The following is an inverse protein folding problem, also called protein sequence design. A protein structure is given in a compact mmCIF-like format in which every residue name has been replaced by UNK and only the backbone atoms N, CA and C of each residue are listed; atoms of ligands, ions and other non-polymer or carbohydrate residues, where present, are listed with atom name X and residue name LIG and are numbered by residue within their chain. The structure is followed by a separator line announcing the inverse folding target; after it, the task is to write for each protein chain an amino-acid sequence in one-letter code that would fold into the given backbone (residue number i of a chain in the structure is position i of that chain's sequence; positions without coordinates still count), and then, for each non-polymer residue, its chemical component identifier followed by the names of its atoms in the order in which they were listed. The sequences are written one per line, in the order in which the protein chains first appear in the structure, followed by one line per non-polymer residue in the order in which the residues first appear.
data_IF_243967658994
#
_entry.id   IF_243967658994
#
_cell.length_a   1.000
_cell.length_b   1.000
_cell.length_c   1.000
_cell.angle_alpha   90.00
_cell.angle_beta   90.00
_cell.angle_gamma   90.00
#
_symmetry.space_group_name_H-M   'P 1'
#
loop_
_entity.id
_entity.type
_entity.pdbx_description
1 polymer ?
#
# COMPACT_ATOMS: atom_id res chain seq x y z
N UNK A 1 -20.18 -29.26 43.77
CA UNK A 1 -20.78 -28.89 42.75
C UNK A 1 -19.95 -28.09 41.46
N UNK A 2 -20.12 -28.36 40.45
CA UNK A 2 -18.22 -28.15 39.73
C UNK A 2 -19.32 -26.78 38.69
N UNK A 3 -18.01 -25.87 39.24
CA UNK A 3 -18.34 -24.55 37.99
C UNK A 3 -17.32 -25.25 36.83
N UNK A 4 -18.31 -25.27 35.56
CA UNK A 4 -17.92 -25.68 34.19
C UNK A 4 -17.47 -24.23 33.48
N UNK A 5 -15.90 -23.89 33.19
CA UNK A 5 -15.33 -23.19 32.56
C UNK A 5 -15.45 -23.41 31.31
N UNK A 6 -16.04 -22.62 30.47
CA UNK A 6 -16.48 -22.35 29.05
C UNK A 6 -15.29 -22.25 28.52
N UNK A 7 -15.08 -22.99 27.48
CA UNK A 7 -13.97 -22.68 26.72
C UNK A 7 -13.75 -21.44 25.35
N UNK A 8 -12.71 -21.33 25.91
CA UNK A 8 -11.99 -19.90 25.09
C UNK A 8 -12.74 -19.68 23.63
N UNK A 9 -13.58 -18.88 22.81
CA UNK A 9 -13.03 -19.18 21.62
C UNK A 9 -12.47 -18.74 20.90
N UNK A 10 -11.37 -19.33 20.49
CA UNK A 10 -10.00 -18.69 19.72
C UNK A 10 -10.68 -17.94 18.30
N UNK A 11 -10.36 -16.83 18.74
CA UNK A 11 -10.71 -15.79 17.15
C UNK A 11 -9.66 -16.04 16.43
N UNK A 12 -9.31 -16.86 15.34
CA UNK A 12 -8.77 -17.18 14.76
C UNK A 12 -8.67 -15.61 13.23
N UNK A 13 -7.70 -14.81 13.97
CA UNK A 13 -7.54 -13.46 13.41
C UNK A 13 -6.90 -13.96 11.94
N UNK A 14 -8.36 -14.09 10.92
CA UNK A 14 -7.56 -14.44 9.68
C UNK A 14 -6.75 -13.28 8.83
N UNK A 15 -5.42 -13.50 8.91
CA UNK A 15 -4.60 -12.52 8.45
C UNK A 15 -4.91 -12.34 6.89
N UNK A 16 -5.27 -11.20 6.26
CA UNK A 16 -5.31 -10.72 5.41
C UNK A 16 -4.02 -11.11 4.45
N UNK A 17 -4.13 -11.54 3.32
CA UNK A 17 -2.70 -12.03 2.44
C UNK A 17 -2.06 -10.61 1.91
N UNK A 18 -1.10 -10.56 2.00
CA UNK A 18 -0.45 -9.44 1.72
C UNK A 18 -0.74 -8.76 0.30
N UNK A 19 -0.63 -7.38 -0.07
CA UNK A 19 -1.13 -6.97 -1.57
C UNK A 19 0.32 -6.96 -2.31
N UNK A 20 1.04 -7.32 -3.33
CA UNK A 20 1.87 -7.30 -4.31
C UNK A 20 1.96 -6.02 -4.90
N UNK A 21 2.71 -4.93 -5.43
CA UNK A 21 2.59 -3.59 -6.11
C UNK A 21 3.14 -3.88 -7.87
N UNK A 22 2.27 -4.17 -8.83
CA UNK A 22 3.29 -4.42 -9.97
C UNK A 22 3.43 -3.06 -11.21
N UNK A 23 4.66 -2.97 -11.48
CA UNK A 23 4.65 -1.82 -12.48
C UNK A 23 3.54 -2.16 -13.55
N UNK A 24 2.73 -0.77 -13.83
CA UNK A 24 1.32 -0.94 -14.46
C UNK A 24 1.53 -1.20 -16.12
N UNK A 25 2.77 -1.04 -16.55
CA UNK A 25 3.32 -1.30 -17.95
C UNK A 25 3.81 -2.64 -18.29
N UNK A 26 4.93 -3.18 -17.65
CA UNK A 26 5.32 -4.77 -17.62
C UNK A 26 5.03 -5.21 -16.93
N UNK A 27 3.99 -5.53 -15.66
CA UNK A 27 3.96 -6.20 -14.53
C UNK A 27 5.14 -7.13 -13.91
N UNK A 28 5.98 -6.42 -14.04
CA UNK A 28 7.35 -6.57 -13.08
C UNK A 28 6.77 -6.46 -11.36
N UNK A 29 6.60 -7.09 -10.29
CA UNK A 29 6.82 -6.95 -8.83
C UNK A 29 7.70 -5.70 -8.48
N UNK A 30 7.17 -4.52 -7.88
CA UNK A 30 7.74 -3.42 -7.19
C UNK A 30 8.07 -3.34 -6.06
N UNK A 31 7.06 -3.80 -5.63
CA UNK A 31 6.82 -4.39 -3.96
C UNK A 31 5.88 -4.98 -3.33
N UNK A 32 5.71 -5.27 -2.30
CA UNK A 32 4.09 -5.63 -1.65
C UNK A 32 4.45 -4.82 -0.38
N UNK A 33 2.93 -4.69 0.52
CA UNK A 33 2.60 -4.21 1.59
C UNK A 33 3.22 -4.35 2.89
N UNK A 34 3.89 -5.19 2.69
CA UNK A 34 4.67 -5.45 4.26
C UNK A 34 5.39 -4.71 4.52
N UNK A 35 6.20 -3.72 3.31
CA UNK A 35 6.89 -2.93 3.83
C UNK A 35 6.37 -1.17 3.59
N UNK A 36 5.08 -1.70 3.60
CA UNK A 36 4.06 -0.24 3.89
C UNK A 36 4.50 0.61 4.87
N UNK A 37 4.39 2.04 4.63
CA UNK A 37 4.45 3.15 5.45
C UNK A 37 3.78 3.97 5.59
N UNK A 38 3.12 4.24 4.78
CA UNK A 38 1.88 5.21 4.64
C UNK A 38 1.81 5.58 3.06
N UNK A 39 0.00 6.30 3.28
CA UNK A 39 -0.09 6.77 1.64
C UNK A 39 -0.54 7.93 1.85
N UNK A 40 -0.01 8.49 0.69
CA UNK A 40 -0.48 10.41 0.74
C UNK A 40 -0.95 10.78 -0.36
N UNK A 41 -2.46 11.40 -0.66
CA UNK A 41 -3.52 11.34 -1.05
C UNK A 41 -3.29 12.09 -2.38
N UNK A 42 -2.86 13.51 -1.43
CA UNK A 42 -2.48 14.85 -2.40
C UNK A 42 -1.23 14.39 -3.33
N UNK A 43 -0.69 13.64 -2.77
CA UNK A 43 0.60 12.84 -3.99
C UNK A 43 0.54 12.07 -5.00
N UNK A 44 -0.89 11.29 -4.69
CA UNK A 44 -1.21 10.06 -5.23
C UNK A 44 -0.06 8.71 -4.95
N UNK A 45 0.39 9.02 -3.71
CA UNK A 45 1.26 7.81 -3.83
C UNK A 45 1.06 6.84 -2.68
N UNK A 46 1.75 6.44 -2.61
CA UNK A 46 1.79 5.13 -1.75
C UNK A 46 3.55 4.92 -1.04
N UNK A 47 4.34 5.08 0.27
CA UNK A 47 5.19 4.96 0.52
C UNK A 47 6.06 3.33 1.19
N UNK A 48 6.83 2.89 0.98
CA UNK A 48 7.04 1.16 1.23
C UNK A 48 8.77 1.97 1.69
N UNK A 49 9.32 1.32 2.75
CA UNK A 49 10.52 1.15 3.53
C UNK A 49 11.53 0.69 2.37
N UNK A 50 10.63 -0.56 2.00
CA UNK A 50 12.22 -1.59 0.73
C UNK A 50 11.28 -1.57 -0.66
N UNK A 51 12.00 -1.71 -1.39
CA UNK A 51 11.00 -2.26 -2.81
C UNK A 51 11.89 -3.41 -3.44
N UNK A 52 11.68 -4.13 -4.10
CA UNK A 52 12.11 -5.48 -5.02
C UNK A 52 13.45 -4.71 -5.94
N UNK A 53 14.34 -5.56 -5.82
CA UNK A 53 15.71 -5.23 -7.28
C UNK A 53 15.38 -4.50 -8.26
N UNK A 54 13.94 -4.96 -9.16
CA UNK A 54 13.19 -4.04 -10.07
C UNK A 54 13.19 -2.68 -10.03
N UNK A 55 13.31 -2.11 -9.09
CA UNK A 55 13.24 -0.42 -9.16
C UNK A 55 14.69 -0.10 -8.49
N UNK A 56 15.05 0.89 -9.35
CA UNK A 56 15.97 1.54 -9.42
C UNK A 56 16.07 2.98 -9.04
N UNK A 57 17.26 3.72 -8.74
CA UNK A 57 17.06 4.72 -8.23
C UNK A 57 17.96 5.81 -9.83
N UNK A 58 16.80 6.93 -9.67
CA UNK A 58 18.27 7.93 -10.74
C UNK A 58 19.48 8.36 -9.95
N UNK A 59 20.66 8.22 -10.90
CA UNK A 59 21.51 8.68 -10.04
C UNK A 59 21.55 10.59 -10.07
N UNK A 60 20.49 11.45 -10.78
CA UNK A 60 20.08 12.52 -10.73
C UNK A 60 19.19 12.99 -9.56
N UNK A 61 19.73 14.51 -8.99
CA UNK A 61 18.69 14.66 -7.74
C UNK A 61 17.98 16.22 -9.03
N UNK A 62 16.36 15.90 -8.49
CA UNK A 62 15.61 17.01 -8.88
C UNK A 62 14.92 17.90 -7.71
N UNK A 63 14.45 19.01 -8.36
CA UNK A 63 13.84 19.43 -7.24
C UNK A 63 12.03 19.54 -7.46
N UNK A 64 11.41 19.69 -6.88
CA UNK A 64 9.83 19.64 -7.09
C UNK A 64 9.71 21.32 -7.74
N UNK A 65 8.77 21.38 -8.51
CA UNK A 65 8.39 22.65 -8.58
C UNK A 65 6.57 23.46 -8.52
N UNK A 66 6.41 22.60 -7.94
CA UNK A 66 4.54 22.57 -8.25
C UNK A 66 4.10 21.20 -7.07
N UNK A 67 2.84 21.30 -6.96
CA UNK A 67 2.25 20.30 -5.75
C UNK A 67 2.88 20.46 -4.39
N UNK A 68 2.28 20.15 -3.39
CA UNK A 68 2.46 20.21 -1.80
C UNK A 68 3.82 19.59 -1.61
N UNK A 69 4.76 18.97 -2.37
CA UNK A 69 6.41 18.65 -2.42
C UNK A 69 6.94 19.87 -2.97
N UNK A 70 6.59 21.14 -3.28
CA UNK A 70 7.20 22.31 -3.86
C UNK A 70 8.27 22.83 -3.04
N UNK A 71 9.56 22.49 -3.63
CA UNK A 71 11.00 22.94 -3.10
C UNK A 71 11.94 21.38 -2.14
N UNK A 72 10.54 20.63 -1.87
CA UNK A 72 11.31 19.58 -2.32
C UNK A 72 12.32 18.73 -3.65
N UNK A 73 13.49 18.38 -2.63
CA UNK A 73 14.46 17.66 -3.67
C UNK A 73 14.33 16.13 -3.62
N UNK A 74 14.29 15.33 -4.91
CA UNK A 74 14.25 13.99 -5.00
C UNK A 74 15.09 13.21 -6.15
N UNK A 75 14.95 11.87 -5.84
CA UNK A 75 15.72 11.17 -6.68
C UNK A 75 14.42 10.10 -7.47
N UNK A 76 14.68 10.48 -8.55
CA UNK A 76 13.54 9.28 -9.78
C UNK A 76 13.48 7.79 -9.40
N UNK A 77 12.48 6.84 -9.07
CA UNK A 77 12.35 5.59 -9.26
C UNK A 77 12.05 5.02 -10.47
N UNK A 78 12.73 4.45 -10.83
CA UNK A 78 12.52 3.88 -12.35
C UNK A 78 12.30 1.92 -12.53
N UNK A 79 11.22 2.03 -13.21
CA UNK A 79 11.09 0.32 -13.75
C UNK A 79 12.49 -0.36 -14.24
N UNK A 80 13.22 -0.72 -14.10
CA UNK A 80 14.46 -1.59 -14.49
C UNK A 80 13.74 -2.54 -15.96
N UNK A 81 12.43 -3.06 -16.18
CA UNK A 81 12.21 -3.74 -16.79
C UNK A 81 11.60 -2.75 -18.33
N UNK A 82 10.91 -1.69 -18.18
CA UNK A 82 10.52 -0.84 -19.25
C UNK A 82 11.08 0.30 -18.71
N UNK A 83 11.76 0.86 -17.99
CA UNK A 83 12.51 2.24 -17.87
C UNK A 83 11.17 3.39 -17.41
N UNK A 84 10.19 3.29 -17.34
CA UNK A 84 9.39 4.23 -16.51
C UNK A 84 9.78 4.78 -15.64
N UNK A 85 9.04 5.99 -15.12
CA UNK A 85 9.13 6.59 -14.32
C UNK A 85 8.06 5.73 -12.95
N UNK A 86 8.11 5.12 -11.71
CA UNK A 86 7.14 4.83 -11.03
C UNK A 86 7.22 5.69 -9.73
N UNK A 87 7.92 6.18 -9.41
CA UNK A 87 7.37 7.72 -8.44
C UNK A 87 8.58 8.17 -7.87
N UNK A 88 9.30 8.73 -6.74
CA UNK A 88 10.33 9.54 -6.33
C UNK A 88 10.48 8.62 -4.80
N UNK A 89 11.75 9.46 -4.57
CA UNK A 89 12.16 9.26 -3.17
C UNK A 89 12.76 10.24 -2.54
N UNK A 90 12.42 11.26 -1.92
CA UNK A 90 12.45 12.33 -1.20
C UNK A 90 13.62 12.85 -0.33
N UNK A 91 14.69 13.48 -0.60
CA UNK A 91 15.84 13.57 -0.15
C UNK A 91 15.68 15.25 0.80
N UNK A 92 15.28 15.78 0.70
CA UNK A 92 14.63 17.12 1.48
C UNK A 92 12.83 17.30 1.44
N UNK A 93 12.14 17.37 2.35
CA UNK A 93 11.04 17.27 2.47
C UNK A 93 10.61 18.43 3.65
N UNK A 94 9.25 19.09 3.33
CA UNK A 94 8.82 20.20 4.29
C UNK A 94 8.08 19.40 5.05
N UNK A 95 8.25 19.98 6.76
CA UNK A 95 8.24 19.03 8.17
C UNK A 95 6.45 18.33 8.28
N UNK A 96 5.85 19.03 7.22
CA UNK A 96 4.80 17.50 6.72
C UNK A 96 5.00 16.20 6.33
N UNK A 97 5.93 15.90 5.07
CA UNK A 97 5.90 15.37 4.42
C UNK A 97 7.29 14.39 4.95
N UNK A 98 7.57 14.56 6.39
CA UNK A 98 8.90 14.04 6.52
C UNK A 98 8.56 12.90 7.32
N UNK A 99 7.32 12.35 7.32
CA UNK A 99 7.29 10.62 7.19
C UNK A 99 7.84 9.91 5.78
N UNK A 100 7.25 10.75 4.60
CA UNK A 100 8.24 10.17 3.49
C UNK A 100 9.64 10.36 2.81
N UNK A 101 9.93 10.80 3.91
CA UNK A 101 11.51 11.23 3.46
C UNK A 101 12.66 9.94 3.46
N UNK A 102 13.08 9.53 2.60
CA UNK A 102 14.14 8.60 2.27
C UNK A 102 13.51 7.26 1.86
N UNK A 103 11.85 7.44 2.27
CA UNK A 103 11.25 6.33 1.48
C UNK A 103 10.66 6.13 0.39
N UNK A 104 10.65 4.90 -0.51
CA UNK A 104 10.34 4.71 -1.69
C UNK A 104 8.86 5.17 -2.28
N UNK A 105 8.34 6.37 -2.23
CA UNK A 105 7.00 7.13 -3.13
C UNK A 105 6.38 7.05 -4.03
N UNK A 106 5.71 6.15 -4.69
CA UNK A 106 5.54 4.79 -5.38
C UNK A 106 4.09 5.79 -5.99
N UNK A 107 4.01 6.40 -7.29
CA UNK A 107 2.85 6.70 -7.86
C UNK A 107 1.87 5.57 -7.87
N UNK A 108 0.93 6.09 -7.75
CA UNK A 108 -0.27 4.93 -7.72
C UNK A 108 -0.68 5.04 -9.24
N UNK A 109 -0.82 5.73 -9.99
CA UNK A 109 -0.63 5.47 -11.51
C UNK A 109 0.03 4.86 -12.16
N UNK A 110 1.64 4.79 -11.44
CA UNK A 110 2.38 3.60 -12.34
C UNK A 110 2.22 2.52 -12.09
N UNK A 111 1.53 2.00 -10.84
CA UNK A 111 1.33 0.61 -10.52
C UNK A 111 -0.37 -0.07 -10.46
N UNK A 112 -0.13 -1.21 -10.53
CA UNK A 112 -1.65 -1.82 -9.84
C UNK A 112 -0.74 -2.88 -8.56
N UNK A 113 -1.98 -3.18 -7.81
CA UNK A 113 -2.56 -3.88 -6.76
C UNK A 113 -2.59 -5.34 -7.42
N UNK A 114 -2.06 -6.32 -6.83
CA UNK A 114 -2.59 -7.47 -7.09
C UNK A 114 -2.31 -8.52 -5.83
N UNK A 115 -3.75 -9.12 -5.31
CA UNK A 115 -3.65 -9.91 -3.92
C UNK A 115 -4.11 -11.57 -4.32
N UNK A 116 -3.59 -12.18 -3.97
CA UNK A 116 -3.78 -13.85 -4.51
C UNK A 116 -5.04 -14.42 -3.47
N UNK A 117 -6.32 -13.96 -4.15
CA UNK A 117 -7.41 -13.91 -3.81
C UNK A 117 -8.04 -15.65 -3.74
N UNK A 118 -7.31 -16.17 -3.42
CA UNK A 118 -7.40 -18.09 -3.43
C UNK A 118 -7.99 -17.75 -2.29
N UNK A 119 -8.96 -17.28 -1.42
CA UNK A 119 -9.78 -18.01 -1.06
C UNK A 119 -11.27 -16.74 -1.22
N UNK A 120 -12.17 -17.23 -1.44
CA UNK A 120 -12.83 -16.81 -2.27
C UNK A 120 -13.77 -15.29 -2.36
N UNK A 121 -13.52 -14.42 -3.08
CA UNK A 121 -14.44 -13.63 -2.83
C UNK A 121 -14.25 -12.11 -4.48
N UNK A 122 -15.07 -12.16 -4.91
CA UNK A 122 -15.19 -11.57 -6.35
C UNK A 122 -14.52 -10.09 -6.24
N UNK A 123 -13.74 -9.27 -7.00
CA UNK A 123 -13.27 -8.37 -6.71
C UNK A 123 -14.19 -6.97 -7.52
N UNK A 124 -14.92 -6.29 -6.40
CA UNK A 124 -15.50 -4.92 -6.48
C UNK A 124 -15.55 -4.00 -5.19
N UNK A 125 -14.41 -3.09 -5.08
CA UNK A 125 -13.67 -2.34 -4.17
C UNK A 125 -13.12 -2.43 -3.31
N UNK A 126 -11.25 -2.25 -3.97
CA UNK A 126 -9.85 -2.47 -2.74
C UNK A 126 -10.24 -1.08 -2.60
N UNK A 127 -11.06 -0.08 -2.00
CA UNK A 127 -10.53 0.64 -1.32
C UNK A 127 -10.27 0.88 -0.03
N UNK A 128 -9.05 0.00 0.34
CA UNK A 128 -8.78 -0.46 1.83
C UNK A 128 -8.11 0.86 2.07
N UNK A 129 -8.48 1.14 3.43
CA UNK A 129 -8.01 2.77 4.28
C UNK A 129 -6.54 1.82 5.12
N UNK A 130 -5.56 2.11 4.11
CA UNK A 130 -4.03 1.49 4.70
C UNK A 130 -4.15 2.43 5.95
N UNK A 131 -4.32 3.63 6.04
CA UNK A 131 -4.02 4.44 6.85
C UNK A 131 -3.71 4.77 8.38
N UNK A 132 -4.02 2.91 8.62
CA UNK A 132 -3.48 2.37 10.23
C UNK A 132 -2.00 2.10 10.22
N UNK A 133 -1.44 2.64 10.41
CA UNK A 133 0.09 2.18 10.60
C UNK A 133 0.22 0.88 11.38
N UNK A 134 1.22 0.42 11.60
CA UNK A 134 1.84 -0.76 12.31
C UNK A 134 0.73 -1.48 13.38
N UNK A 135 -0.18 -1.45 13.57
CA UNK A 135 -0.60 -2.52 14.89
C UNK A 135 -1.69 -1.89 15.66
N UNK A 136 -2.50 -1.50 14.62
CA UNK A 136 -4.55 -1.20 15.28
C UNK A 136 -5.40 -1.76 14.80
N UNK A 137 -5.97 -2.49 15.05
CA UNK A 137 -7.31 -3.22 14.39
C UNK A 137 -8.71 -2.59 14.31
N UNK A 138 -8.53 -2.69 12.73
CA UNK A 138 -9.87 -1.85 12.27
C UNK A 138 -11.07 -2.35 12.86
N UNK A 139 -11.19 -1.80 14.00
CA UNK A 139 -12.99 -2.15 14.78
C UNK A 139 -13.72 -0.94 13.84
N UNK A 140 -14.81 -1.65 13.14
CA UNK A 140 -16.28 -0.78 13.19
C UNK A 140 -16.11 -0.28 11.37
N UNK A 141 -16.07 -0.66 10.33
CA UNK A 141 -16.23 -1.03 8.73
C UNK A 141 -16.25 -1.70 8.37
N UNK A 142 -17.24 -2.75 8.61
CA UNK A 142 -17.83 -3.89 7.79
C UNK A 142 -19.44 -4.01 8.35
N UNK A 143 -20.09 -2.76 7.65
CA UNK A 143 -21.59 -3.28 7.95
C UNK A 143 -22.33 -2.27 6.50
N UNK A 144 -21.81 -2.62 5.71
CA UNK A 144 -22.72 -2.33 4.25
C UNK A 144 -22.59 -3.55 3.19
N UNK A 145 -22.09 -4.63 3.20
CA UNK A 145 -21.72 -5.76 2.28
C UNK A 145 -23.03 -7.05 2.30
N UNK A 146 -23.37 -7.30 3.93
CA UNK A 146 -23.76 -8.65 3.73
C UNK A 146 -25.60 -8.36 3.66
N UNK A 147 -26.41 -8.26 2.37
CA UNK A 147 -27.48 -8.00 2.60
C UNK A 147 -28.29 -8.41 1.09
N UNK A 148 -27.66 -8.79 0.48
CA UNK A 148 -28.07 -9.04 -1.01
C UNK A 148 -27.91 -10.53 -1.53
N UNK A 149 -26.87 -11.58 -0.64
CA UNK A 149 -26.46 -12.52 -1.27
C UNK A 149 -27.18 -14.11 -0.34
N UNK A 150 -28.23 -13.73 -0.03
CA UNK A 150 -29.11 -15.07 -0.06
C UNK A 150 -30.38 -15.43 -0.69
N UNK A 151 -30.11 -15.89 -1.69
CA UNK A 151 -30.99 -16.58 -2.59
C UNK A 151 -30.50 -17.20 -3.22
N UNK A 152 -29.61 -18.46 -3.21
CA UNK A 152 -29.78 -19.96 -3.76
C UNK A 152 -30.43 -20.71 -3.86
N UNK A 153 -30.82 -21.82 -4.76
CA UNK A 153 -30.98 -21.51 -6.17
C UNK A 153 -32.28 -21.48 -7.24
#
# INVERSE_FOLDING_TARGET
MSTASQPAEQHQEQSRPPIAFQCAKCFRIVGDSWSWVCSHRELNSISLSTVNKSVELSEILRTSSEGIDIGSTYTTLNCKGCNIELGKMYRTTPRFLDEIRDMYSISIDAVISYTNVHYKTPIINLFVDMNSGPGKPLSNVTQAIYSQETLKP
#
